data_IF_064075244861
#
_entry.id   IF_064075244861
#
_cell.length_a   1.000
_cell.length_b   1.000
_cell.length_c   1.000
_cell.angle_alpha   90.00
_cell.angle_beta   90.00
_cell.angle_gamma   90.00
#
_symmetry.space_group_name_H-M   'P 1'
#
loop_
_entity.id
_entity.type
_entity.pdbx_description
1 polymer ?
#
# COMPACT_ATOMS: atom_id res chain seq x y z
N UNK A 1 -11.85 -34.62 -42.14
CA UNK A 1 -10.28 -33.76 -41.84
C UNK A 1 -9.37 -34.16 -42.89
N UNK A 2 -9.04 -33.19 -43.61
CA UNK A 2 -8.05 -33.31 -44.83
C UNK A 2 -6.43 -32.53 -44.22
N UNK A 3 -5.45 -33.28 -45.00
CA UNK A 3 -4.16 -32.42 -45.15
C UNK A 3 -4.26 -30.94 -45.21
N UNK A 4 -3.62 -30.20 -44.68
CA UNK A 4 -3.48 -28.61 -44.20
C UNK A 4 -2.01 -28.20 -45.16
N UNK A 5 -2.43 -27.63 -46.01
CA UNK A 5 -0.72 -27.07 -47.31
C UNK A 5 -0.68 -25.84 -47.00
N UNK A 6 0.61 -25.48 -47.29
CA UNK A 6 1.20 -23.76 -47.20
C UNK A 6 0.75 -22.76 -46.21
N UNK A 7 0.96 -23.35 -44.87
CA UNK A 7 0.69 -22.88 -43.94
C UNK A 7 1.39 -22.16 -43.16
N UNK A 8 1.04 -20.78 -42.84
CA UNK A 8 1.73 -19.42 -42.39
C UNK A 8 1.39 -19.06 -40.96
N UNK A 9 1.82 -19.15 -40.32
CA UNK A 9 1.75 -18.64 -38.83
C UNK A 9 2.43 -17.50 -39.04
N UNK A 10 1.68 -15.95 -38.20
CA UNK A 10 2.27 -14.82 -38.34
C UNK A 10 2.11 -14.59 -36.97
N UNK A 11 2.98 -13.51 -36.32
CA UNK A 11 2.58 -12.62 -35.70
C UNK A 11 3.64 -11.21 -35.51
N UNK A 12 3.21 -9.98 -35.24
CA UNK A 12 3.74 -8.74 -35.56
C UNK A 12 3.50 -8.38 -33.64
N UNK A 13 4.70 -8.13 -32.80
CA UNK A 13 4.72 -8.10 -31.24
C UNK A 13 3.87 -6.81 -31.53
N UNK A 14 3.20 -6.17 -30.37
CA UNK A 14 2.43 -5.21 -30.02
C UNK A 14 3.76 -4.24 -29.55
N UNK A 15 3.84 -2.75 -29.67
CA UNK A 15 4.24 -2.02 -28.81
C UNK A 15 4.41 -2.54 -27.66
N UNK A 16 5.76 -2.50 -26.55
CA UNK A 16 5.48 -2.80 -25.22
C UNK A 16 6.36 -4.42 -24.92
N UNK A 17 6.24 -5.17 -26.26
CA UNK A 17 6.39 -6.62 -26.31
C UNK A 17 7.79 -5.92 -26.84
N UNK A 18 9.51 -6.44 -26.36
CA UNK A 18 10.46 -6.02 -27.10
C UNK A 18 11.65 -7.42 -26.76
N UNK A 19 12.73 -7.04 -27.56
CA UNK A 19 13.93 -8.21 -27.36
C UNK A 19 13.45 -9.81 -27.97
N UNK A 20 12.79 -9.79 -29.14
CA UNK A 20 12.08 -11.25 -29.38
C UNK A 20 13.44 -12.08 -29.35
N UNK A 21 13.47 -12.93 -28.99
CA UNK A 21 14.43 -14.04 -28.96
C UNK A 21 14.18 -15.96 -28.79
N UNK A 22 14.87 -16.79 -29.23
CA UNK A 22 14.94 -18.05 -28.88
C UNK A 22 13.69 -18.57 -29.68
N UNK A 23 13.38 -18.33 -30.58
CA UNK A 23 12.10 -19.53 -31.66
C UNK A 23 12.49 -20.25 -32.26
N UNK A 24 11.56 -21.23 -30.92
CA UNK A 24 12.41 -22.72 -31.65
C UNK A 24 10.84 -23.10 -32.03
N UNK A 25 10.98 -24.36 -33.08
CA UNK A 25 9.25 -25.01 -33.85
C UNK A 25 9.83 -26.44 -33.55
N UNK A 26 8.70 -26.74 -33.22
CA UNK A 26 8.60 -28.66 -33.05
C UNK A 26 7.69 -29.06 -33.30
N UNK A 27 7.92 -29.83 -34.62
CA UNK A 27 6.55 -30.73 -35.55
C UNK A 27 6.74 -31.92 -34.91
N UNK A 28 5.49 -32.43 -34.84
CA UNK A 28 4.72 -33.30 -34.62
C UNK A 28 3.66 -34.18 -35.54
N UNK A 29 3.69 -35.28 -35.70
CA UNK A 29 2.38 -35.91 -36.05
C UNK A 29 2.55 -35.99 -38.04
N UNK A 30 3.74 -35.69 -38.39
CA UNK A 30 4.39 -36.12 -39.34
C UNK A 30 4.11 -34.93 -40.31
N UNK A 31 3.95 -33.05 -39.76
CA UNK A 31 4.38 -31.67 -40.02
C UNK A 31 5.35 -31.69 -41.17
N UNK A 32 5.29 -31.28 -42.00
CA UNK A 32 6.99 -30.98 -42.87
C UNK A 32 6.64 -29.77 -43.50
N UNK A 33 8.35 -29.21 -43.88
CA UNK A 33 8.48 -28.56 -44.91
C UNK A 33 8.54 -27.10 -44.19
N UNK A 34 9.00 -27.28 -43.18
CA UNK A 34 9.13 -25.84 -41.91
C UNK A 34 9.90 -25.06 -42.41
N UNK A 35 10.00 -23.95 -42.67
CA UNK A 35 10.70 -22.55 -42.61
C UNK A 35 10.59 -21.40 -41.40
N UNK A 36 11.92 -21.43 -40.71
CA UNK A 36 11.55 -20.07 -39.95
C UNK A 36 11.88 -18.73 -40.61
N UNK A 37 10.88 -17.91 -41.10
CA UNK A 37 11.36 -16.60 -41.38
C UNK A 37 11.29 -15.53 -39.98
N UNK A 38 11.25 -15.73 -39.24
CA UNK A 38 10.86 -15.00 -38.30
C UNK A 38 11.94 -13.67 -37.67
N UNK A 39 11.75 -12.88 -37.49
CA UNK A 39 12.51 -11.46 -37.62
C UNK A 39 12.66 -10.69 -35.84
N UNK A 40 13.65 -11.25 -35.21
CA UNK A 40 13.56 -10.77 -34.09
C UNK A 40 13.87 -9.31 -33.97
N UNK A 41 14.91 -8.67 -35.27
CA UNK A 41 15.02 -7.33 -35.06
C UNK A 41 13.83 -6.05 -35.42
N UNK A 42 12.67 -6.83 -35.58
CA UNK A 42 11.38 -6.28 -35.76
C UNK A 42 10.41 -6.83 -35.46
N UNK A 43 10.59 -7.66 -34.04
CA UNK A 43 9.61 -8.10 -33.26
C UNK A 43 8.65 -9.18 -34.23
N UNK A 44 8.73 -9.96 -34.93
CA UNK A 44 8.22 -10.54 -36.03
C UNK A 44 8.39 -11.89 -36.02
N UNK A 45 7.22 -12.61 -35.74
CA UNK A 45 7.52 -14.26 -35.85
C UNK A 45 6.49 -14.67 -37.35
N UNK A 46 7.56 -15.34 -37.99
CA UNK A 46 6.57 -15.96 -39.76
C UNK A 46 7.44 -17.17 -39.75
N UNK A 47 6.59 -18.27 -39.52
CA UNK A 47 6.87 -19.35 -39.76
C UNK A 47 5.98 -20.16 -40.88
N UNK A 48 6.57 -21.06 -42.01
CA UNK A 48 6.21 -21.29 -42.88
C UNK A 48 5.85 -23.02 -42.83
N UNK A 49 5.06 -24.04 -43.04
CA UNK A 49 4.71 -25.06 -43.09
C UNK A 49 4.53 -25.34 -44.40
N UNK A 50 5.03 -26.39 -45.35
CA UNK A 50 4.71 -26.86 -46.70
C UNK A 50 3.24 -28.21 -45.97
N UNK A 51 3.40 -28.77 -45.32
CA UNK A 51 2.35 -30.07 -45.09
C UNK A 51 2.00 -30.09 -43.55
N UNK A 52 0.48 -30.28 -43.51
CA UNK A 52 0.45 -30.59 -42.28
C UNK A 52 -0.93 -31.74 -42.33
N UNK A 53 -0.45 -32.86 -42.24
CA UNK A 53 -1.28 -34.18 -42.17
C UNK A 53 -2.33 -34.02 -41.29
N UNK A 54 -3.49 -34.84 -41.11
CA UNK A 54 -4.34 -34.72 -40.73
C UNK A 54 -4.03 -35.48 -38.75
N UNK A 55 -3.93 -34.48 -37.44
CA UNK A 55 -3.51 -35.28 -36.36
C UNK A 55 -2.38 -34.80 -35.97
N UNK A 56 -1.50 -33.92 -36.96
CA UNK A 56 -0.30 -33.15 -36.78
C UNK A 56 -0.22 -31.60 -35.97
N UNK A 57 0.63 -31.34 -35.43
CA UNK A 57 0.90 -30.33 -35.42
C UNK A 57 2.45 -29.14 -34.98
N UNK A 58 2.72 -28.14 -35.09
CA UNK A 58 3.38 -27.35 -34.87
C UNK A 58 3.10 -26.72 -33.66
N UNK A 59 4.34 -26.79 -32.89
CA UNK A 59 4.26 -25.84 -31.40
C UNK A 59 5.47 -24.78 -31.69
N UNK A 60 5.37 -23.51 -31.45
CA UNK A 60 6.21 -22.25 -31.21
C UNK A 60 6.04 -21.73 -29.84
N UNK A 61 7.38 -21.60 -29.71
CA UNK A 61 8.15 -20.86 -28.30
C UNK A 61 9.05 -19.39 -29.20
N UNK A 62 8.85 -18.45 -28.17
CA UNK A 62 9.78 -17.57 -28.25
C UNK A 62 9.89 -17.01 -26.68
N UNK A 63 10.61 -15.96 -26.71
CA UNK A 63 10.52 -14.99 -25.68
C UNK A 63 10.65 -13.70 -25.77
N UNK A 64 10.24 -12.94 -25.12
CA UNK A 64 10.33 -11.08 -25.63
C UNK A 64 10.61 -10.46 -23.72
N UNK A 65 10.56 -9.24 -23.57
CA UNK A 65 10.62 -8.87 -22.66
C UNK A 65 9.52 -7.78 -22.71
N UNK A 66 9.35 -7.52 -21.31
CA UNK A 66 8.10 -6.47 -21.22
C UNK A 66 9.08 -4.94 -21.20
N UNK A 67 8.95 -4.00 -22.36
CA UNK A 67 9.39 -2.41 -21.88
C UNK A 67 8.70 -1.53 -21.07
N UNK A 68 9.93 -1.09 -20.32
CA UNK A 68 9.60 0.51 -19.11
C UNK A 68 9.24 0.93 -19.30
N UNK A 69 8.75 1.63 -20.23
CA UNK A 69 7.30 2.71 -21.11
C UNK A 69 6.18 2.06 -20.74
N UNK A 70 5.64 0.71 -20.28
CA UNK A 70 4.69 0.23 -20.00
C UNK A 70 4.51 0.71 -18.96
N UNK A 71 2.76 0.75 -17.73
CA UNK A 71 2.42 1.64 -16.86
C UNK A 71 1.93 0.27 -16.26
N UNK A 72 1.72 0.57 -14.79
CA UNK A 72 1.34 -0.53 -13.68
C UNK A 72 -0.36 -0.76 -14.32
N UNK A 73 -0.63 -2.11 -14.07
CA UNK A 73 -1.97 -2.09 -14.59
C UNK A 73 -2.21 -2.20 -15.82
N UNK A 74 -1.68 -1.87 -16.78
CA UNK A 74 -1.43 -1.63 -18.47
C UNK A 74 -1.46 -3.19 -18.93
N UNK A 75 -2.58 -3.46 -20.11
CA UNK A 75 -2.53 -4.65 -20.86
C UNK A 75 -2.23 -4.77 -21.94
N UNK A 76 -1.40 -5.52 -22.58
CA UNK A 76 -0.74 -5.68 -23.95
C UNK A 76 -0.93 -6.75 -24.18
N UNK A 77 -1.49 -6.83 -25.65
CA UNK A 77 -2.41 -7.66 -26.09
C UNK A 77 -1.70 -7.87 -27.79
N UNK A 78 -1.21 -9.72 -27.23
CA UNK A 78 -0.43 -10.18 -28.37
C UNK A 78 -1.11 -11.05 -29.50
N UNK A 79 -1.62 -11.29 -30.55
CA UNK A 79 -1.90 -11.62 -31.46
C UNK A 79 -1.56 -12.36 -32.49
N UNK A 80 -1.48 -13.62 -32.64
CA UNK A 80 -1.32 -14.87 -33.36
C UNK A 80 -2.05 -14.86 -34.58
N UNK A 81 -2.11 -15.15 -35.96
CA UNK A 81 -2.80 -15.53 -36.86
C UNK A 81 -2.04 -16.87 -37.48
N UNK A 82 -2.88 -17.78 -38.77
CA UNK A 82 -2.51 -18.80 -39.44
C UNK A 82 -3.27 -18.55 -40.30
N UNK A 83 -2.72 -18.76 -41.91
CA UNK A 83 -3.25 -18.93 -43.02
C UNK A 83 -3.00 -20.22 -43.24
N UNK A 84 -3.83 -21.07 -44.06
CA UNK A 84 -3.56 -22.23 -45.10
C UNK A 84 -4.49 -22.82 -46.47
N UNK A 85 -3.76 -23.29 -47.00
CA UNK A 85 -4.54 -24.02 -48.18
C UNK A 85 -5.24 -25.14 -48.27
N UNK A 86 -6.12 -25.37 -49.23
CA UNK A 86 -6.62 -26.69 -49.20
C UNK A 86 -5.77 -27.77 -50.05
N UNK A 87 -5.28 -27.21 -50.80
CA UNK A 87 -4.26 -28.06 -51.59
C UNK A 87 -2.96 -27.20 -51.78
N UNK A 88 -1.81 -27.98 -51.94
CA UNK A 88 -0.31 -27.90 -52.07
C UNK A 88 -0.13 -26.38 -53.11
N UNK A 89 0.57 -25.72 -53.28
CA UNK A 89 1.35 -24.74 -54.34
C UNK A 89 0.36 -23.72 -54.41
N UNK A 90 0.30 -23.88 -56.37
CA UNK A 90 -0.88 -22.82 -56.76
C UNK A 90 -1.95 -23.37 -56.84
N UNK A 91 -2.17 -25.06 -56.02
CA UNK A 91 -3.83 -25.48 -56.27
C UNK A 91 -4.65 -25.99 -57.65
N UNK A 92 -3.60 -25.58 -58.52
CA UNK A 92 -3.98 -26.51 -59.91
C UNK A 92 -2.67 -27.34 -60.42
N UNK A 93 -3.16 -27.97 -61.32
CA UNK A 93 -2.23 -29.04 -61.71
C UNK A 93 -1.25 -28.38 -62.48
N UNK A 94 -0.13 -29.58 -62.13
CA UNK A 94 0.23 -30.35 -61.64
C UNK A 94 0.53 -30.08 -59.97
N UNK A 95 -0.23 -30.16 -59.09
CA UNK A 95 0.41 -31.02 -57.75
C UNK A 95 0.41 -32.35 -57.11
N UNK A 96 1.31 -32.20 -56.17
CA UNK A 96 1.28 -33.73 -55.37
C UNK A 96 0.07 -34.49 -55.11
N UNK A 97 -1.22 -33.49 -54.94
CA UNK A 97 -2.29 -34.45 -54.68
C UNK A 97 -3.15 -34.98 -55.39
N UNK A 98 -2.95 -34.78 -57.06
CA UNK A 98 -3.36 -35.14 -58.15
C UNK A 98 -4.86 -34.31 -58.23
N UNK A 99 -5.08 -33.42 -57.53
CA UNK A 99 -6.69 -32.74 -57.43
C UNK A 99 -6.27 -31.37 -58.57
N UNK A 100 -7.79 -31.45 -59.09
CA UNK A 100 -7.46 -30.16 -60.44
C UNK A 100 -9.04 -29.21 -59.25
N UNK A 101 -8.46 -27.64 -59.75
CA UNK A 101 -9.90 -26.45 -59.10
C UNK A 101 -9.68 -25.84 -60.79
N UNK A 102 -10.87 -25.65 -61.31
CA UNK A 102 -10.90 -24.86 -62.14
C UNK A 102 -10.32 -23.45 -62.37
N UNK A 103 -10.08 -22.82 -60.75
CA UNK A 103 -9.66 -21.70 -60.12
C UNK A 103 -8.62 -21.66 -59.86
N UNK A 104 -7.68 -20.56 -59.71
CA UNK A 104 -6.71 -20.24 -58.80
C UNK A 104 -6.97 -20.23 -57.54
N UNK A 105 -6.05 -19.90 -56.74
CA UNK A 105 -6.18 -19.63 -55.07
C UNK A 105 -7.20 -18.54 -54.75
N UNK A 106 -8.01 -18.66 -54.28
CA UNK A 106 -9.03 -17.97 -53.85
C UNK A 106 -10.16 -17.79 -54.23
N UNK A 107 -10.18 -18.09 -55.66
CA UNK A 107 -11.20 -18.44 -56.38
C UNK A 107 -12.72 -18.73 -56.19
N UNK A 108 -13.92 -18.30 -56.34
CA UNK A 108 -15.06 -19.51 -55.72
C UNK A 108 -15.04 -20.47 -56.34
N UNK A 109 -14.45 -20.66 -57.58
CA UNK A 109 -14.05 -22.40 -57.92
C UNK A 109 -12.59 -22.92 -57.87
N UNK A 110 -12.09 -22.10 -57.33
CA UNK A 110 -10.39 -22.28 -56.62
C UNK A 110 -10.04 -23.36 -55.63
N UNK A 111 -9.17 -22.89 -55.14
CA UNK A 111 -8.74 -23.79 -53.84
C UNK A 111 -8.83 -22.82 -52.49
N UNK A 112 -9.49 -22.55 -51.48
CA UNK A 112 -9.33 -22.54 -50.51
C UNK A 112 -7.98 -22.56 -50.01
N UNK A 113 -8.27 -20.96 -49.57
CA UNK A 113 -6.81 -20.40 -48.99
C UNK A 113 -6.71 -19.23 -47.55
N UNK A 114 -7.86 -19.01 -47.19
CA UNK A 114 -7.86 -18.14 -46.50
C UNK A 114 -8.18 -15.91 -46.49
N UNK A 115 -8.45 -16.24 -47.86
CA UNK A 115 -8.51 -14.54 -48.10
C UNK A 115 -9.16 -14.41 -48.42
N UNK A 116 -10.47 -14.88 -47.90
CA UNK A 116 -12.02 -14.19 -47.74
C UNK A 116 -12.13 -14.00 -45.82
N UNK A 117 -11.48 -14.61 -45.62
CA UNK A 117 -11.44 -14.12 -44.12
C UNK A 117 -12.40 -15.37 -42.75
N UNK A 118 -12.52 -15.01 -41.62
CA UNK A 118 -13.56 -16.07 -41.36
C UNK A 118 -14.86 -15.57 -42.08
N UNK A 119 -15.67 -16.74 -41.80
CA UNK A 119 -16.68 -16.77 -42.60
C UNK A 119 -17.13 -16.54 -43.71
N UNK A 120 -16.13 -16.59 -44.51
CA UNK A 120 -16.17 -16.73 -46.43
C UNK A 120 -16.12 -17.59 -47.17
N UNK A 121 -15.79 -17.48 -48.69
CA UNK A 121 -15.69 -19.00 -48.91
C UNK A 121 -14.78 -19.72 -48.67
N UNK A 122 -13.34 -18.83 -48.82
CA UNK A 122 -12.09 -18.93 -48.38
C UNK A 122 -12.10 -18.70 -47.02
N UNK A 123 -11.92 -19.33 -45.90
CA UNK A 123 -11.89 -19.25 -44.57
C UNK A 123 -10.78 -19.56 -43.96
N UNK A 124 -9.89 -20.45 -44.78
CA UNK A 124 -9.07 -21.02 -43.97
C UNK A 124 -7.65 -20.34 -43.38
N UNK A 125 -8.23 -19.76 -42.23
CA UNK A 125 -8.08 -18.68 -41.11
C UNK A 125 -7.97 -18.74 -40.02
N UNK A 126 -7.08 -18.52 -38.91
CA UNK A 126 -7.35 -18.21 -37.95
C UNK A 126 -6.88 -17.46 -36.87
N UNK A 127 -7.33 -16.94 -35.96
CA UNK A 127 -6.27 -16.01 -35.22
C UNK A 127 -6.87 -16.10 -33.94
N UNK A 128 -5.59 -16.12 -32.58
CA UNK A 128 -5.42 -16.12 -31.28
C UNK A 128 -4.71 -14.70 -30.23
N UNK A 129 -5.53 -15.06 -29.46
CA UNK A 129 -4.80 -13.54 -28.67
C UNK A 129 -4.79 -13.70 -27.14
N UNK A 130 -4.08 -13.16 -26.87
CA UNK A 130 -3.33 -13.44 -25.39
C UNK A 130 -3.05 -12.08 -24.81
N UNK A 131 -3.25 -11.88 -23.08
CA UNK A 131 -3.03 -10.68 -23.14
C UNK A 131 -2.09 -10.94 -21.38
N UNK A 132 -1.48 -10.26 -21.75
CA UNK A 132 -0.40 -10.10 -20.59
C UNK A 132 -0.37 -8.76 -19.87
N UNK A 133 -0.80 -8.50 -18.54
CA UNK A 133 -0.80 -7.46 -17.36
C UNK A 133 0.25 -7.33 -16.64
N UNK A 134 0.96 -5.95 -17.10
CA UNK A 134 1.87 -5.27 -16.21
C UNK A 134 1.20 -5.35 -14.56
N UNK A 135 1.98 -5.80 -13.87
CA UNK A 135 2.03 -6.03 -12.08
C UNK A 135 1.61 -4.63 -12.18
N UNK A 136 0.24 -4.60 -11.15
CA UNK A 136 -0.13 -2.80 -10.24
C UNK A 136 0.47 -2.96 -8.93
N UNK A 137 1.07 -1.64 -8.29
CA UNK A 137 1.20 -1.01 -7.33
C UNK A 137 0.58 -2.03 -6.03
N UNK A 138 1.42 -1.94 -4.95
CA UNK A 138 1.11 -2.85 -3.92
C UNK A 138 1.07 -1.96 -2.55
N UNK A 139 0.02 -1.31 -1.39
CA UNK A 139 0.56 -0.78 -0.31
C UNK A 139 0.34 -1.69 0.90
N UNK A 140 1.33 -0.60 1.62
CA UNK A 140 1.17 -0.78 2.68
C UNK A 140 1.61 0.07 3.91
N UNK A 141 0.85 0.37 4.71
CA UNK A 141 0.74 1.00 5.96
C UNK A 141 0.70 0.16 7.25
N UNK A 142 1.91 1.27 8.34
CA UNK A 142 1.84 1.43 9.37
C UNK A 142 1.88 2.11 10.26
N UNK A 143 1.96 2.02 11.57
CA UNK A 143 2.41 3.02 12.70
C UNK A 143 3.81 2.86 12.68
N UNK A 144 4.73 3.75 12.90
CA UNK A 144 6.33 4.06 12.79
C UNK A 144 6.64 3.97 14.16
N UNK A 145 6.65 4.97 14.22
CA UNK A 145 6.61 5.41 16.02
C UNK A 145 5.11 6.74 16.42
N UNK A 146 5.62 6.55 17.77
CA UNK A 146 4.91 7.48 18.47
C UNK A 146 5.96 8.23 19.05
N UNK A 147 5.13 9.35 19.65
CA UNK A 147 6.55 9.91 21.16
C UNK A 147 6.40 10.24 22.11
N UNK A 148 5.00 9.14 22.76
CA UNK A 148 5.68 9.26 24.21
C UNK A 148 5.84 7.95 24.79
N UNK A 149 6.76 8.18 25.75
CA UNK A 149 7.18 6.63 26.18
C UNK A 149 6.04 6.33 27.51
N UNK A 150 5.02 6.89 28.00
CA UNK A 150 4.05 6.59 28.52
C UNK A 150 2.90 5.94 28.24
N UNK A 151 2.73 5.72 26.83
CA UNK A 151 2.26 4.98 26.15
C UNK A 151 3.06 3.72 25.53
N UNK A 152 1.99 2.48 25.37
CA UNK A 152 3.02 1.35 24.86
C UNK A 152 3.28 1.47 23.46
N UNK A 153 4.27 1.38 23.08
CA UNK A 153 4.83 0.99 21.52
C UNK A 153 4.57 -0.54 21.32
N UNK A 154 4.30 -1.53 21.85
CA UNK A 154 3.40 -2.47 21.53
C UNK A 154 1.97 -2.09 21.28
N UNK A 155 1.31 -2.88 20.73
CA UNK A 155 -0.29 -2.80 20.71
C UNK A 155 -0.54 -3.21 21.98
N UNK A 156 -1.82 -2.70 22.16
CA UNK A 156 -2.31 -2.88 23.16
C UNK A 156 -2.97 -4.71 24.17
N UNK A 157 -3.30 -5.47 22.36
CA UNK A 157 -2.93 -6.93 22.64
C UNK A 157 -4.72 -7.15 23.35
N UNK A 158 -5.54 -6.51 23.92
CA UNK A 158 -6.09 -6.85 24.85
C UNK A 158 -7.20 -6.71 23.83
N UNK A 159 -7.88 -6.27 22.64
CA UNK A 159 -8.83 -6.44 22.18
C UNK A 159 -8.25 -6.83 20.11
N UNK A 160 -9.51 -7.81 19.79
CA UNK A 160 -9.37 -8.40 18.44
C UNK A 160 -7.94 -7.81 17.13
N UNK A 161 -7.98 -6.39 17.56
CA UNK A 161 -7.59 -5.34 16.52
C UNK A 161 -5.29 -5.09 16.99
N UNK A 162 -4.81 -5.39 17.69
CA UNK A 162 -3.80 -4.94 17.82
C UNK A 162 -3.55 -3.61 17.84
N UNK A 163 -4.31 -2.85 18.65
CA UNK A 163 -3.86 -0.90 18.53
C UNK A 163 -2.88 -0.44 19.44
N UNK A 164 -2.49 0.71 18.41
CA UNK A 164 -1.54 1.31 18.93
C UNK A 164 -2.64 2.28 20.15
N UNK A 165 -2.19 2.30 21.51
CA UNK A 165 -2.41 3.06 23.04
C UNK A 165 -1.93 4.24 22.13
N UNK A 166 -2.55 5.58 22.06
CA UNK A 166 -2.40 7.09 22.11
C UNK A 166 -3.12 8.01 22.78
N UNK A 167 -2.29 8.70 23.91
CA UNK A 167 -2.50 9.76 24.49
C UNK A 167 -3.01 10.85 24.10
N UNK A 168 -4.23 11.68 24.10
CA UNK A 168 -4.19 12.93 23.75
C UNK A 168 -2.26 14.14 23.85
N UNK A 169 -2.50 14.86 22.88
CA UNK A 169 -1.41 15.26 22.46
C UNK A 169 -0.15 14.96 22.09
N UNK A 170 -0.14 13.54 22.10
CA UNK A 170 0.99 12.44 21.34
C UNK A 170 0.82 12.64 20.28
N UNK A 171 2.40 12.43 19.26
CA UNK A 171 2.17 12.25 17.97
C UNK A 171 2.29 10.98 17.41
N UNK A 172 1.92 10.85 16.36
CA UNK A 172 1.57 9.18 15.67
C UNK A 172 2.30 9.09 14.67
N UNK A 173 3.36 8.66 13.78
CA UNK A 173 3.83 9.14 13.16
C UNK A 173 3.72 7.97 11.97
N UNK A 174 3.00 7.91 10.94
CA UNK A 174 2.30 7.10 9.22
C UNK A 174 3.49 6.74 8.91
N UNK A 175 3.44 5.13 8.48
CA UNK A 175 4.78 5.08 6.98
C UNK A 175 3.57 4.30 6.57
N UNK A 176 3.71 5.04 5.07
CA UNK A 176 2.99 4.61 3.63
C UNK A 176 4.03 3.70 2.61
N UNK A 177 3.90 2.87 2.71
CA UNK A 177 4.78 2.11 1.94
C UNK A 177 4.28 1.67 0.15
N UNK A 178 4.76 1.96 -0.69
CA UNK A 178 4.17 1.93 -2.13
C UNK A 178 5.34 0.93 -2.84
N UNK A 179 4.97 -0.52 -3.11
CA UNK A 179 5.21 -1.43 -4.04
C UNK A 179 5.51 -0.86 -5.26
N UNK A 180 6.52 -0.48 -6.22
CA UNK A 180 6.64 0.09 -7.62
C UNK A 180 7.21 -1.02 -8.57
N UNK A 181 6.33 -1.60 -9.74
CA UNK A 181 6.89 -2.27 -10.97
C UNK A 181 7.67 -1.71 -11.05
N UNK A 182 8.74 -2.49 -11.76
CA UNK A 182 9.58 -1.92 -12.86
C UNK A 182 9.01 -1.19 -14.01
N UNK A 183 9.44 -0.55 -14.77
CA UNK A 183 8.82 0.17 -15.60
C UNK A 183 8.45 1.55 -15.40
N UNK A 184 7.46 2.72 -15.69
CA UNK A 184 6.93 4.25 -15.46
C UNK A 184 5.59 3.93 -15.05
N UNK A 185 5.31 4.23 -14.16
CA UNK A 185 4.54 4.74 -12.86
C UNK A 185 4.24 6.58 -13.12
N UNK A 186 3.00 6.61 -14.26
CA UNK A 186 3.19 8.32 -14.37
C UNK A 186 2.00 8.59 -13.34
N UNK A 187 2.41 10.26 -12.67
CA UNK A 187 1.38 11.23 -11.92
C UNK A 187 1.09 9.45 -10.22
N UNK A 188 1.88 9.38 -9.92
CA UNK A 188 1.71 8.96 -8.55
C UNK A 188 1.21 9.78 -7.45
N UNK A 189 -0.15 9.37 -7.01
CA UNK A 189 -0.72 10.38 -5.59
C UNK A 189 -1.20 9.47 -4.75
N UNK A 190 -0.67 9.74 -3.58
CA UNK A 190 -0.82 8.97 -2.05
C UNK A 190 -1.63 9.81 -1.42
N UNK A 191 -3.35 9.37 -1.21
CA UNK A 191 -4.36 10.21 -0.27
C UNK A 191 -4.44 9.43 0.94
N UNK A 192 -4.38 10.20 1.82
CA UNK A 192 -4.82 9.64 3.45
C UNK A 192 -5.55 10.45 3.89
N UNK A 193 -6.77 9.75 4.42
CA UNK A 193 -8.05 10.60 5.34
C UNK A 193 -7.76 10.72 6.51
N UNK A 194 -7.06 11.60 7.14
CA UNK A 194 -6.83 11.40 8.38
C UNK A 194 -8.46 11.36 9.23
N UNK A 195 -8.52 10.55 10.64
CA UNK A 195 -9.43 10.60 11.57
C UNK A 195 -9.71 12.14 11.81
N UNK A 196 -11.10 12.41 12.44
CA UNK A 196 -11.45 13.79 13.07
C UNK A 196 -10.36 13.59 14.39
N UNK A 197 -10.14 13.15 15.06
CA UNK A 197 -9.25 13.09 15.99
C UNK A 197 -7.82 13.33 15.68
N UNK A 198 -7.10 13.31 14.64
CA UNK A 198 -5.83 13.54 14.19
C UNK A 198 -5.70 14.76 13.55
N UNK A 199 -4.79 16.00 13.26
CA UNK A 199 -4.38 16.66 12.79
C UNK A 199 -2.44 16.66 12.44
N UNK A 200 -2.47 17.26 10.94
CA UNK A 200 -1.59 16.55 10.19
C UNK A 200 -0.29 17.33 10.73
N UNK A 201 0.74 16.87 10.65
CA UNK A 201 1.80 18.48 11.46
C UNK A 201 2.87 18.54 10.03
N UNK A 202 2.55 19.86 10.07
CA UNK A 202 3.07 20.38 8.67
C UNK A 202 4.37 20.35 8.37
N UNK A 203 5.13 20.47 7.14
CA UNK A 203 6.80 19.93 7.36
C UNK A 203 6.99 18.85 7.84
N UNK A 204 6.15 17.67 8.59
CA UNK A 204 6.76 16.25 9.00
C UNK A 204 6.59 15.43 7.49
N UNK A 205 6.32 16.03 6.38
CA UNK A 205 6.60 14.54 5.67
C UNK A 205 8.64 14.53 4.27
N UNK A 206 8.40 13.15 5.23
CA UNK A 206 9.75 12.62 4.18
C UNK A 206 8.99 11.81 3.44
N UNK A 207 10.28 11.31 2.43
CA UNK A 207 10.04 10.41 1.39
C UNK A 207 11.84 9.77 1.48
N UNK A 208 11.67 8.33 1.21
CA UNK A 208 13.27 7.40 0.58
C UNK A 208 12.57 6.34 -0.29
N UNK A 209 13.67 5.86 -0.55
CA UNK A 209 13.57 4.45 -1.16
C UNK A 209 14.40 2.97 -0.35
N UNK A 210 14.17 2.05 -0.41
CA UNK A 210 14.38 0.57 -0.84
C UNK A 210 15.82 0.33 -2.03
N UNK A 211 15.09 0.93 -2.88
CA UNK A 211 16.30 0.28 -4.11
C UNK A 211 17.22 1.68 -4.38
N UNK A 212 18.29 0.98 -4.55
CA UNK A 212 19.50 2.07 -4.55
C UNK A 212 19.88 2.63 -5.72
N UNK A 213 19.43 1.96 -6.96
CA UNK A 213 20.20 2.10 -8.03
C UNK A 213 19.54 2.69 -9.25
N UNK A 214 18.06 2.11 -9.44
CA UNK A 214 17.25 2.62 -10.64
C UNK A 214 16.23 3.13 -10.47
N UNK A 215 15.68 3.96 -9.42
CA UNK A 215 14.40 4.49 -9.26
C UNK A 215 15.00 5.83 -9.51
N UNK A 216 13.92 6.33 -10.42
CA UNK A 216 14.12 7.86 -10.78
C UNK A 216 12.60 8.42 -10.35
N UNK A 217 12.76 9.85 -10.19
CA UNK A 217 11.45 10.48 -9.41
C UNK A 217 11.67 11.73 -10.69
N UNK A 218 10.61 12.12 -11.46
CA UNK A 218 10.70 13.56 -11.93
C UNK A 218 10.53 14.75 -11.04
N UNK A 219 9.52 14.62 -10.12
CA UNK A 219 9.33 15.91 -9.65
C UNK A 219 10.20 16.63 -8.22
N UNK A 220 10.62 14.97 -7.88
CA UNK A 220 11.17 15.05 -6.42
C UNK A 220 12.96 14.51 -6.59
N UNK A 221 13.77 15.49 -6.51
CA UNK A 221 14.90 15.31 -6.67
C UNK A 221 15.94 14.89 -5.58
N UNK A 222 16.71 13.88 -5.66
CA UNK A 222 17.70 13.09 -4.55
C UNK A 222 16.65 12.51 -3.73
N UNK A 223 15.55 11.39 -4.06
CA UNK A 223 15.25 10.91 -3.14
C UNK A 223 16.12 9.91 -2.82
N UNK A 224 16.44 9.95 -1.26
CA UNK A 224 17.49 8.60 -0.94
C UNK A 224 17.34 7.64 -0.79
N UNK A 225 18.15 6.35 -0.94
CA UNK A 225 17.55 5.07 0.12
C UNK A 225 17.43 5.29 1.51
N UNK A 226 16.90 4.30 2.39
CA UNK A 226 17.12 4.48 3.80
C UNK A 226 17.99 4.08 4.31
N UNK A 227 18.82 4.01 5.12
CA UNK A 227 17.79 4.80 6.25
C UNK A 227 17.70 6.43 6.23
N UNK A 228 18.61 7.32 5.44
CA UNK A 228 18.69 8.47 4.84
C UNK A 228 16.96 9.08 4.26
N UNK A 229 16.28 10.21 4.50
CA UNK A 229 14.85 10.32 4.01
C UNK A 229 15.49 12.30 3.17
N UNK A 230 14.08 12.21 2.49
CA UNK A 230 14.33 13.80 2.17
C UNK A 230 12.96 14.45 2.59
N UNK A 231 12.98 15.66 2.63
CA UNK A 231 11.61 16.37 3.03
C UNK A 231 10.94 16.16 1.68
N UNK A 232 9.07 16.21 1.79
CA UNK A 232 8.47 16.66 0.79
C UNK A 232 8.18 17.94 1.02
N UNK A 233 7.92 18.82 0.18
CA UNK A 233 7.61 20.52 0.32
C UNK A 233 6.16 20.62 0.58
N UNK A 234 5.79 21.37 1.39
CA UNK A 234 4.07 21.67 1.51
C UNK A 234 4.29 22.42 0.11
N UNK A 235 2.75 22.03 -0.40
CA UNK A 235 2.14 22.71 -1.39
C UNK A 235 1.16 24.13 -1.25
N UNK A 236 1.81 24.67 -0.07
CA UNK A 236 0.96 25.89 0.33
C UNK A 236 -0.66 25.87 -0.60
N UNK A 237 -1.25 25.15 -0.05
CA UNK A 237 -2.52 25.08 -0.29
C UNK A 237 -3.06 24.50 -1.94
N UNK A 238 -2.37 24.45 -2.86
CA UNK A 238 -2.42 24.53 -4.19
C UNK A 238 -3.78 23.10 -4.30
N UNK A 239 -4.48 23.04 -5.41
CA UNK A 239 -5.66 22.49 -5.49
C UNK A 239 -6.05 21.93 -6.63
N UNK A 240 -5.42 21.37 -7.83
CA UNK A 240 -5.14 19.87 -7.29
C UNK A 240 -3.72 20.14 -6.87
N UNK A 241 -2.45 19.15 -6.10
CA UNK A 241 -1.72 19.23 -5.44
C UNK A 241 -0.48 18.86 -6.42
N UNK A 242 0.38 19.71 -6.58
CA UNK A 242 1.68 20.05 -7.59
C UNK A 242 1.97 18.75 -7.36
N UNK A 243 3.20 18.13 -8.83
CA UNK A 243 3.86 17.38 -8.32
C UNK A 243 5.14 17.12 -7.66
N UNK A 244 5.47 16.65 -7.11
CA UNK A 244 7.09 16.34 -5.42
C UNK A 244 6.46 17.71 -4.23
N UNK A 245 5.24 17.51 -4.20
CA UNK A 245 4.29 18.46 -2.84
C UNK A 245 3.84 17.34 -2.30
N UNK A 246 3.34 18.06 -0.94
CA UNK A 246 2.51 17.62 0.27
C UNK A 246 1.21 18.87 0.26
N UNK A 247 0.24 18.04 0.00
CA UNK A 247 -0.75 19.62 0.66
C UNK A 247 -1.75 18.52 2.30
N UNK A 248 -2.43 19.39 3.09
CA UNK A 248 -3.37 18.93 3.88
C UNK A 248 -4.67 20.23 3.99
N UNK A 249 -5.58 19.35 3.22
CA UNK A 249 -6.69 19.79 3.38
C UNK A 249 -7.51 19.50 4.47
N UNK A 250 -7.63 21.06 5.41
CA UNK A 250 -8.09 20.41 6.34
C UNK A 250 -9.46 20.86 6.90
N UNK A 251 -10.28 20.82 5.22
CA UNK A 251 -12.04 20.26 5.23
C UNK A 251 -12.01 18.90 4.99
N UNK A 252 -11.56 18.63 4.51
CA UNK A 252 -11.51 16.62 4.01
C UNK A 252 -10.53 15.95 4.68
N UNK A 253 -9.55 16.16 5.71
CA UNK A 253 -8.66 15.96 6.06
C UNK A 253 -7.96 15.21 5.52
N UNK A 254 -7.73 15.32 3.96
CA UNK A 254 -6.61 14.41 3.40
C UNK A 254 -5.18 15.17 3.28
N UNK A 255 -4.38 14.45 3.64
CA UNK A 255 -3.32 14.02 3.64
C UNK A 255 -2.67 13.98 1.91
N UNK A 256 -2.50 14.86 1.31
CA UNK A 256 -2.22 14.47 -0.44
C UNK A 256 -0.61 14.23 -0.97
N UNK A 257 0.09 13.91 -1.10
CA UNK A 257 1.47 14.00 -1.46
C UNK A 257 1.01 13.36 -2.76
N UNK A 258 1.96 14.00 -3.95
CA UNK A 258 1.68 13.89 -5.24
C UNK A 258 3.01 13.84 -5.47
N UNK A 259 3.55 12.52 -5.38
CA UNK A 259 4.72 12.04 -5.66
C UNK A 259 5.34 12.31 -7.44
N UNK A 260 4.02 12.48 -8.61
CA UNK A 260 4.47 12.67 -9.76
C UNK A 260 4.90 11.62 -10.76
N UNK A 261 5.79 11.67 -11.44
CA UNK A 261 6.39 9.85 -12.20
C UNK A 261 7.32 9.63 -11.84
N UNK A 262 7.39 8.45 -11.53
CA UNK A 262 8.25 8.04 -11.35
C UNK A 262 8.90 6.65 -12.20
N UNK A 263 10.12 6.34 -12.86
CA UNK A 263 10.51 5.28 -13.39
C UNK A 263 11.92 4.64 -12.97
N UNK A 264 11.06 3.23 -12.79
CA UNK A 264 11.79 2.40 -11.57
C UNK A 264 12.18 1.26 -12.80
N UNK A 265 13.92 1.13 -13.23
CA UNK A 265 14.53 0.41 -14.00
C UNK A 265 15.49 -0.70 -13.55
N UNK A 266 15.24 -0.58 -11.79
CA UNK A 266 15.53 -1.70 -11.43
C UNK A 266 14.93 -3.16 -11.55
N UNK A 267 15.90 -3.97 -13.07
CA UNK A 267 15.52 -5.07 -13.05
C UNK A 267 16.20 -6.37 -12.66
N UNK A 268 15.86 -6.56 -11.42
CA UNK A 268 16.35 -7.73 -10.28
C UNK A 268 14.77 -7.99 -10.10
N UNK A 269 15.30 -8.95 -9.27
CA UNK A 269 14.04 -9.82 -8.36
C UNK A 269 13.44 -9.24 -6.85
N UNK A 270 14.05 -8.45 -6.62
CA UNK A 270 13.73 -7.58 -5.32
C UNK A 270 12.32 -6.71 -5.64
N UNK A 271 11.71 -5.92 -4.64
CA UNK A 271 10.93 -5.32 -4.36
C UNK A 271 11.51 -3.94 -4.14
N UNK A 272 10.88 -2.77 -4.83
CA UNK A 272 11.40 -1.52 -5.12
C UNK A 272 10.30 -0.92 -4.61
N UNK A 273 10.77 -0.16 -3.26
CA UNK A 273 9.44 0.81 -2.35
C UNK A 273 9.93 2.20 -2.25
N UNK A 274 8.51 2.69 -2.81
CA UNK A 274 8.59 4.54 -2.15
C UNK A 274 8.09 4.40 -0.67
N UNK A 275 8.38 4.74 0.56
CA UNK A 275 8.85 4.81 1.29
C UNK A 275 8.04 6.34 1.75
N UNK A 276 7.13 6.55 2.43
CA UNK A 276 6.86 7.75 3.03
C UNK A 276 6.43 8.05 4.62
N UNK A 277 6.80 8.84 5.53
CA UNK A 277 6.48 9.03 6.27
C UNK A 277 5.93 10.28 6.87
N UNK A 278 4.93 11.07 7.54
CA UNK A 278 3.91 11.85 8.15
C UNK A 278 3.91 11.80 9.68
N UNK A 279 3.51 13.02 10.19
CA UNK A 279 3.78 13.07 11.72
C UNK A 279 1.94 13.80 11.42
N UNK A 280 1.39 13.31 12.69
CA UNK A 280 -0.24 13.51 12.98
C UNK A 280 -0.20 13.45 14.66
N UNK A 281 -0.55 14.70 14.61
CA UNK A 281 -0.79 15.01 16.73
C UNK A 281 -2.14 14.43 16.63
N UNK A 282 -2.41 14.12 18.25
CA UNK A 282 -3.82 13.24 18.66
C UNK A 282 -4.07 14.74 19.47
N UNK A 283 -5.52 15.06 19.14
CA UNK A 283 -6.12 16.20 19.25
C UNK A 283 -7.02 16.16 20.39
N UNK A 284 -6.99 17.17 21.51
CA UNK A 284 -8.08 16.92 22.75
C UNK A 284 -9.40 17.63 21.90
N UNK A 285 -10.28 16.68 21.77
CA UNK A 285 -11.63 16.85 21.04
C UNK A 285 -12.10 15.77 21.54
N UNK A 286 -13.93 15.94 21.43
CA UNK A 286 -14.46 15.15 22.10
C UNK A 286 -14.85 13.87 21.17
N UNK A 287 -14.13 13.96 20.08
CA UNK A 287 -14.10 12.59 18.68
C UNK A 287 -13.22 11.41 19.59
N UNK A 288 -11.99 11.77 20.59
CA UNK A 288 -10.99 11.29 20.99
C UNK A 288 -11.00 11.47 22.53
N UNK A 289 -11.77 10.26 23.22
CA UNK A 289 -12.39 9.52 24.07
C UNK A 289 -11.76 8.25 24.69
N UNK A 290 -11.11 8.07 25.82
CA UNK A 290 -11.15 6.59 26.83
C UNK A 290 -11.51 5.67 25.50
N UNK A 291 -10.77 4.80 25.55
CA UNK A 291 -11.09 3.37 24.68
C UNK A 291 -12.05 3.53 23.28
N UNK A 292 -11.81 5.13 22.60
CA UNK A 292 -12.11 4.97 21.37
C UNK A 292 -11.02 4.43 20.64
N UNK A 293 -11.57 3.51 19.20
CA UNK A 293 -10.87 2.80 18.29
C UNK A 293 -11.11 3.69 17.05
N UNK A 294 -9.54 3.89 16.68
CA UNK A 294 -9.97 4.38 15.17
C UNK A 294 -8.86 3.90 14.38
N UNK A 295 -9.97 3.40 13.27
CA UNK A 295 -9.17 3.32 11.55
C UNK A 295 -8.54 3.94 10.42
N UNK A 296 -7.08 3.75 10.83
CA UNK A 296 -6.47 4.63 9.08
C UNK A 296 -5.97 3.61 8.10
N UNK A 297 -6.29 4.21 6.92
CA UNK A 297 -5.72 3.15 5.23
C UNK A 297 -5.11 4.68 4.73
N UNK A 298 -4.91 4.19 3.76
CA UNK A 298 -4.20 5.47 2.42
C UNK A 298 -4.63 4.23 1.19
N UNK A 299 -4.96 5.48 0.40
CA UNK A 299 -4.92 5.12 -1.13
C UNK A 299 -3.75 5.79 -1.91
N UNK A 300 -3.52 4.98 -2.58
CA UNK A 300 -2.48 5.22 -4.10
C UNK A 300 -3.35 5.44 -5.46
N UNK A 301 -3.13 6.35 -6.20
CA UNK A 301 -3.70 6.65 -7.89
C UNK A 301 -2.31 6.44 -8.83
N UNK A 302 -2.22 5.90 -9.25
CA UNK A 302 -1.51 5.82 -11.09
C UNK A 302 -2.74 6.47 -11.87
N UNK A 303 -1.95 7.55 -12.65
CA UNK A 303 -2.64 8.20 -14.11
C UNK A 303 -3.33 6.85 -14.81
N UNK A 304 -4.34 7.08 -14.69
CA UNK A 304 -5.27 5.53 -16.14
C UNK A 304 -5.92 4.84 -15.14
N UNK A 305 -5.28 4.33 -14.22
CA UNK A 305 -5.62 2.91 -13.32
C UNK A 305 -6.63 3.55 -11.94
N UNK A 306 -7.36 2.45 -11.25
CA UNK A 306 -8.18 2.74 -10.53
C UNK A 306 -7.49 3.30 -9.06
N UNK A 307 -7.81 3.63 -7.82
CA UNK A 307 -7.12 3.94 -6.96
C UNK A 307 -7.04 2.11 -6.20
N UNK A 308 -6.03 2.15 -5.46
CA UNK A 308 -5.63 0.90 -4.77
C UNK A 308 -5.70 1.59 -3.32
N UNK A 309 -6.30 0.79 -2.65
CA UNK A 309 -6.37 0.99 -0.85
C UNK A 309 -5.44 0.23 -0.24
N UNK A 310 -5.10 0.17 1.11
CA UNK A 310 -3.62 -0.11 1.91
C UNK A 310 -4.43 -0.97 2.94
N UNK A 311 -3.60 -1.83 3.63
CA UNK A 311 -4.37 -2.31 5.18
C UNK A 311 -4.83 -1.34 5.85
N UNK A 312 -5.97 -1.46 6.68
CA UNK A 312 -5.97 -0.56 7.86
C UNK A 312 -4.61 -0.68 8.94
N UNK A 313 -4.47 0.65 9.53
CA UNK A 313 -3.53 0.26 11.19
C UNK A 313 -4.48 0.86 11.49
N UNK A 314 -5.04 0.18 13.06
CA UNK A 314 -5.58 0.85 14.28
C UNK A 314 -4.82 1.61 15.62
N UNK A 315 -6.03 2.32 16.32
CA UNK A 315 -5.14 3.09 17.21
C UNK A 315 -6.06 2.95 18.31
N UNK A 316 -6.07 3.62 19.93
CA UNK A 316 -6.78 3.32 20.36
C UNK A 316 -6.67 4.72 21.66
N UNK A 317 -7.20 5.47 21.81
CA UNK A 317 -7.26 6.38 23.01
C UNK A 317 -6.99 5.84 24.52
N UNK A 318 -6.06 6.55 24.63
CA UNK A 318 -5.78 5.92 26.50
C UNK A 318 -5.71 7.46 27.54
N UNK A 319 -6.66 7.92 28.36
CA UNK A 319 -6.53 8.33 29.15
C UNK A 319 -6.45 7.84 30.74
N UNK A 320 -5.52 8.94 31.78
CA UNK A 320 -5.23 8.71 33.03
C UNK A 320 -6.90 8.36 33.92
N UNK A 321 -7.08 7.60 34.73
CA UNK A 321 -8.18 7.16 35.61
C UNK A 321 -7.59 7.56 37.02
N UNK A 322 -7.28 9.11 37.21
CA UNK A 322 -7.61 9.41 38.83
C UNK A 322 -8.89 9.17 39.33
N UNK A 323 -9.02 8.78 40.62
CA UNK A 323 -10.13 8.88 41.74
C UNK A 323 -9.31 9.29 43.38
N UNK A 324 -10.03 9.49 43.98
CA UNK A 324 -9.60 9.70 45.49
C UNK A 324 -11.00 9.43 46.29
N UNK A 325 -10.58 8.37 47.58
CA UNK A 325 -11.13 8.14 48.39
C UNK A 325 -10.68 9.06 49.84
N UNK A 326 -11.73 9.30 50.38
CA UNK A 326 -10.83 10.07 51.82
C UNK A 326 -12.39 9.74 52.94
N UNK A 327 -11.34 9.23 54.09
CA UNK A 327 -12.12 8.08 54.99
C UNK A 327 -11.74 8.61 56.62
N UNK A 328 -12.90 8.88 57.19
CA UNK A 328 -11.86 8.70 58.79
C UNK A 328 -11.96 7.65 59.03
N UNK A 329 -10.61 7.87 60.15
CA UNK A 329 -9.70 6.17 60.39
C UNK A 329 -9.82 6.72 61.61
N UNK A 330 -10.28 7.29 62.34
CA UNK A 330 -10.33 7.85 64.18
C UNK A 330 -10.61 6.18 65.04
N UNK A 331 -9.99 6.24 65.71
CA UNK A 331 -10.72 5.38 66.74
C UNK A 331 -11.68 5.94 67.71
N UNK A 332 -12.53 5.32 68.32
CA UNK A 332 -13.72 5.55 69.46
C UNK A 332 -14.76 6.49 69.32
N UNK A 333 -15.58 6.89 67.67
CA UNK A 333 -16.77 7.46 67.66
C UNK A 333 -18.12 6.69 69.13
N UNK A 334 -19.03 7.69 69.37
CA UNK A 334 -18.07 9.09 68.71
C UNK A 334 -17.98 9.72 69.36
N UNK A 335 -16.67 10.97 68.56
CA UNK A 335 -15.86 11.65 68.94
C UNK A 335 -16.22 12.94 69.46
N UNK A 336 -15.78 13.53 70.88
CA UNK A 336 -16.14 14.62 71.27
C UNK A 336 -15.12 16.17 70.98
N UNK A 337 -15.58 17.08 71.56
CA UNK A 337 -14.77 18.29 70.87
C UNK A 337 -13.07 18.11 71.57
N UNK A 338 -12.32 18.26 70.97
CA UNK A 338 -10.60 17.90 71.56
C UNK A 338 -10.29 16.67 71.19
N UNK A 339 -10.95 15.77 70.66
CA UNK A 339 -10.22 14.43 70.49
C UNK A 339 -9.23 14.51 69.08
N UNK A 340 -8.41 14.19 68.43
CA UNK A 340 -7.59 13.79 67.79
C UNK A 340 -8.43 13.25 66.54
N UNK A 341 -8.80 13.85 65.10
CA UNK A 341 -9.61 13.55 64.44
C UNK A 341 -8.31 13.11 63.23
N UNK A 342 -7.96 11.88 62.28
CA UNK A 342 -7.70 11.43 61.60
C UNK A 342 -8.24 10.56 60.53
N UNK A 343 -8.04 11.42 59.53
CA UNK A 343 -8.48 11.47 57.81
C UNK A 343 -7.60 10.48 57.08
N UNK A 344 -7.93 9.82 56.33
CA UNK A 344 -6.90 9.02 55.47
C UNK A 344 -7.85 9.33 53.84
N UNK A 345 -6.72 10.10 52.92
CA UNK A 345 -6.89 10.48 51.44
C UNK A 345 -6.06 8.88 50.78
N UNK A 346 -6.93 8.48 50.04
CA UNK A 346 -6.47 7.47 48.88
C UNK A 346 -6.44 8.11 47.89
N UNK A 347 -5.36 8.33 46.99
CA UNK A 347 -5.55 8.34 45.71
C UNK A 347 -4.99 7.11 44.70
N UNK A 348 -5.84 7.24 43.67
CA UNK A 348 -5.76 5.99 42.89
C UNK A 348 -5.94 6.49 41.35
N UNK A 349 -4.62 6.38 40.43
CA UNK A 349 -4.73 5.92 39.25
C UNK A 349 -5.54 4.75 38.59
N UNK A 350 -6.34 4.30 38.11
CA UNK A 350 -6.99 3.42 38.28
C UNK A 350 -5.91 2.31 37.34
N UNK A 351 -5.55 0.64 37.78
CA UNK A 351 -5.03 -0.66 36.02
C UNK A 351 -6.02 -0.90 35.70
N UNK A 352 -6.88 -0.29 34.64
CA UNK A 352 -7.84 -1.13 33.93
C UNK A 352 -7.49 -0.92 32.52
N UNK A 353 -8.30 -1.23 31.68
CA UNK A 353 -8.32 -0.88 29.81
C UNK A 353 -8.27 0.32 29.83
N UNK A 354 -7.13 0.20 28.81
CA UNK A 354 -7.30 1.92 28.32
C UNK A 354 -6.74 3.30 29.16
N UNK A 355 -6.26 2.47 30.37
CA UNK A 355 -5.79 4.27 31.50
C UNK A 355 -4.28 4.15 30.83
N UNK A 356 -3.61 4.99 31.13
CA UNK A 356 -2.63 5.80 30.94
C UNK A 356 -2.02 6.68 32.43
N UNK A 357 -0.57 7.08 32.13
CA UNK A 357 0.21 7.60 33.18
C UNK A 357 -0.28 8.99 33.59
N UNK A 358 -1.10 8.98 34.67
CA UNK A 358 -1.10 10.41 35.29
C UNK A 358 0.02 11.55 35.83
N UNK A 359 0.06 12.75 35.29
CA UNK A 359 1.33 13.83 35.42
C UNK A 359 0.47 14.92 36.27
N UNK A 360 1.76 15.07 37.11
CA UNK A 360 1.40 16.93 38.03
C UNK A 360 -0.47 16.72 39.03
N UNK A 361 -0.29 15.62 39.63
CA UNK A 361 -1.55 15.19 39.78
C UNK A 361 -1.67 16.44 41.92
N UNK A 362 -2.14 17.26 41.84
CA UNK A 362 -2.35 18.19 42.92
C UNK A 362 -3.69 17.95 43.75
N UNK A 363 -3.39 17.34 45.19
CA UNK A 363 -4.39 17.08 45.85
C UNK A 363 -4.72 18.08 47.11
N UNK A 364 -5.51 18.24 47.10
CA UNK A 364 -5.85 19.94 48.26
C UNK A 364 -7.05 19.84 48.97
N UNK A 365 -7.06 20.13 50.14
CA UNK A 365 -7.55 19.79 51.45
C UNK A 365 -7.87 20.95 52.23
N UNK A 366 -8.96 22.15 52.25
CA UNK A 366 -9.01 23.00 53.19
C UNK A 366 -9.92 22.22 54.64
N UNK A 367 -9.20 22.24 55.68
CA UNK A 367 -10.07 21.69 56.49
C UNK A 367 -11.06 23.54 57.24
N UNK A 368 -12.43 22.20 57.86
CA UNK A 368 -13.31 23.69 58.15
C UNK A 368 -12.67 24.49 59.37
N UNK A 369 -13.04 25.48 59.77
CA UNK A 369 -12.26 26.35 60.77
C UNK A 369 -12.60 25.44 62.61
N UNK A 370 -13.75 24.50 62.48
CA UNK A 370 -13.49 24.04 63.15
C UNK A 370 -12.56 22.42 64.10
N UNK A 371 -11.60 22.20 62.44
CA UNK A 371 -10.67 21.59 63.05
C UNK A 371 -9.40 22.54 62.76
N UNK A 372 -8.33 21.97 63.91
CA UNK A 372 -7.00 22.50 63.58
C UNK A 372 -6.21 21.48 63.31
N UNK A 373 -5.42 21.43 61.88
CA UNK A 373 -4.42 20.70 61.25
C UNK A 373 -3.72 20.54 62.25
N UNK A 374 -3.07 19.28 62.78
CA UNK A 374 -1.80 18.92 63.77
C UNK A 374 -0.78 18.57 62.84
N UNK A 375 -1.33 18.29 61.93
CA UNK A 375 0.29 17.05 60.69
C UNK A 375 -0.22 16.57 59.67
N UNK A 376 0.68 16.65 58.68
CA UNK A 376 0.43 15.35 57.36
C UNK A 376 1.66 14.47 56.98
N UNK A 377 0.93 13.28 56.85
CA UNK A 377 1.95 12.29 56.33
C UNK A 377 1.61 11.86 54.83
N UNK A 378 2.49 11.80 53.89
CA UNK A 378 2.50 11.09 52.44
C UNK A 378 2.81 9.79 52.91
N UNK A 379 2.53 8.83 52.02
CA UNK A 379 3.11 7.80 51.91
C UNK A 379 2.43 7.51 50.87
N UNK A 380 3.44 6.64 49.55
CA UNK A 380 2.95 5.59 48.30
C UNK A 380 3.02 4.00 48.82
N UNK A 381 1.89 3.77 47.95
CA UNK A 381 1.71 2.38 48.25
C UNK A 381 2.22 1.37 46.61
N UNK A 382 2.78 0.06 47.08
CA UNK A 382 3.28 -0.14 45.58
C UNK A 382 4.62 0.01 45.85
N UNK A 383 5.14 -1.49 45.06
CA UNK A 383 6.93 -1.51 45.27
C UNK A 383 7.55 -0.26 43.89
N UNK A 384 6.98 0.65 43.68
CA UNK A 384 6.90 1.40 43.15
C UNK A 384 7.56 2.74 43.75
N UNK A 385 8.73 2.82 44.05
CA UNK A 385 9.12 4.33 45.23
C UNK A 385 8.49 5.58 44.12
N UNK A 386 7.60 6.07 44.50
CA UNK A 386 7.42 7.84 43.82
C UNK A 386 8.66 8.08 44.26
N UNK A 387 9.24 8.93 44.06
CA UNK A 387 10.63 9.84 44.42
C UNK A 387 9.99 11.21 43.80
N UNK A 388 9.78 11.87 45.21
CA UNK A 388 9.50 13.70 44.25
C UNK A 388 8.17 14.01 44.62
N UNK A 389 6.57 13.58 45.47
CA UNK A 389 5.82 14.49 45.56
C UNK A 389 6.48 15.18 47.19
N UNK A 390 5.45 16.55 46.95
CA UNK A 390 6.28 17.46 47.71
C UNK A 390 4.59 17.64 48.41
N UNK A 391 5.13 18.04 49.59
CA UNK A 391 3.79 18.15 50.83
C UNK A 391 4.60 19.36 50.82
N UNK A 392 3.25 20.06 50.20
CA UNK A 392 3.02 21.65 51.05
C UNK A 392 2.05 21.91 51.96
N UNK A 393 1.65 21.05 52.45
CA UNK A 393 0.32 21.21 53.49
C UNK A 393 1.25 22.37 54.91
N UNK A 394 0.23 23.00 54.97
CA UNK A 394 0.50 24.45 56.03
C UNK A 394 -0.69 24.19 57.04
N UNK A 395 0.02 24.00 58.44
CA UNK A 395 -1.11 23.75 59.78
C UNK A 395 -1.64 25.45 60.21
N UNK A 396 -0.72 26.51 59.49
CA UNK A 396 -1.27 27.74 60.05
C UNK A 396 -2.63 28.56 59.42
N UNK A 397 -2.49 27.66 58.43
CA UNK A 397 -3.94 28.17 57.40
C UNK A 397 -4.67 26.79 57.38
N UNK A 398 -4.56 25.91 57.77
CA UNK A 398 -5.52 24.16 58.15
C UNK A 398 -5.54 23.65 56.85
N UNK A 399 -4.48 23.89 55.44
CA UNK A 399 -4.60 23.76 54.26
C UNK A 399 -3.76 21.90 54.11
N UNK A 400 -4.25 21.33 53.60
CA UNK A 400 -3.13 19.72 53.04
C UNK A 400 -3.08 20.23 51.49
N UNK A 401 -1.85 20.24 50.96
CA UNK A 401 -1.48 20.19 50.00
C UNK A 401 -0.49 19.11 49.70
N UNK A 402 -0.81 18.72 48.80
CA UNK A 402 0.62 16.91 48.08
C UNK A 402 0.29 17.20 46.71
N UNK A 403 1.55 17.63 45.90
CA UNK A 403 2.15 17.44 44.93
C UNK A 403 2.43 16.26 43.97
N UNK A 404 1.72 15.58 43.54
CA UNK A 404 2.52 14.03 42.92
C UNK A 404 2.89 14.21 41.61
N UNK A 405 4.53 13.61 41.43
CA UNK A 405 4.70 14.22 39.86
C UNK A 405 4.30 13.31 38.78
#
# INVERSE_FOLDING_TARGET
NTTAFDVRITDTLPAGLINMSGVTITPAGGASGITDNSVPASEQVDVTVDTMPVGSSVTLTFTVDLDYSLAPNQQVQNTTNVTYTSLPGTGTTPNPTGSTTPGGSGAPDGERDGSDGVGGVNDLVASATETVTVDNVALQKTIFSTTEAHTSETPDGLSNGNERPLAIGEIVTFQLVLNVPEGTSNGIVLSDTLIPGLQYMPNSTVIATNSATAMTFASIAGVPTLPATTGVPDDNNGAPTDAGTVRYDSNSRVVEINIGNVTNNDGDGDTEQIIVRFDALVLNSNVNNIGQIWTNEFEATVNGNAPVTSNQVRMIIVEPQVSIVKTDTSTGAPSDAGDPMQYKLTVTNANNANTSDAFEVNVTDTLPAEFDLTGVTVTANGGNTYTGFTNNSNTGTDTVSVDIP
#
